data_IF_821349838503
#
_entry.id   IF_821349838503
#
_cell.length_a   1.000
_cell.length_b   1.000
_cell.length_c   1.000
_cell.angle_alpha   90.00
_cell.angle_beta   90.00
_cell.angle_gamma   90.00
#
_symmetry.space_group_name_H-M   'P 1'
#
loop_
_entity.id
_entity.type
_entity.pdbx_description
1 polymer ?
#
# COMPACT_ATOMS: atom_id res chain seq x y z
N UNK A 1 23.59 -8.30 4.83
CA UNK A 1 22.08 -8.35 4.32
C UNK A 1 21.66 -7.58 3.46
N UNK A 2 21.67 -7.99 2.08
CA UNK A 2 21.64 -6.71 1.13
C UNK A 2 19.73 -6.73 1.03
N UNK A 3 19.84 -5.43 1.17
CA UNK A 3 18.60 -4.79 1.32
C UNK A 3 18.35 -4.76 -0.27
N UNK A 4 17.61 -5.87 -0.62
CA UNK A 4 16.90 -5.50 -2.42
C UNK A 4 16.09 -3.91 -2.21
N UNK A 5 16.75 -2.78 -2.90
CA UNK A 5 16.37 -1.66 -3.17
C UNK A 5 13.99 -1.64 -3.81
N UNK A 6 14.35 -2.94 -4.31
CA UNK A 6 13.00 -3.14 -5.17
C UNK A 6 11.49 -3.22 -3.60
N UNK A 7 12.19 -3.96 -2.24
CA UNK A 7 11.37 -3.83 -1.06
C UNK A 7 11.34 -2.38 -0.64
N UNK A 8 11.81 -1.88 -0.51
CA UNK A 8 12.18 -0.41 -0.08
C UNK A 8 11.43 0.28 -0.54
N UNK A 9 11.14 0.45 -1.94
CA UNK A 9 9.86 0.99 -3.08
C UNK A 9 8.86 0.27 -2.46
N UNK A 10 8.65 -0.64 -2.58
CA UNK A 10 7.65 -1.38 -2.71
C UNK A 10 6.97 -0.99 -1.10
N UNK A 11 7.58 -1.03 -0.28
CA UNK A 11 6.90 -0.71 1.35
C UNK A 11 7.00 1.22 1.19
N UNK A 12 7.46 1.64 0.83
CA UNK A 12 7.49 3.41 0.63
C UNK A 12 6.60 4.05 -0.10
N UNK A 13 6.19 3.76 -1.24
CA UNK A 13 4.99 4.01 -1.63
C UNK A 13 3.60 3.96 -0.93
N UNK A 14 2.90 3.24 -0.40
CA UNK A 14 2.13 3.75 0.52
C UNK A 14 2.36 4.44 1.28
N UNK A 15 3.61 4.73 1.69
CA UNK A 15 3.22 5.72 2.69
C UNK A 15 3.42 7.20 1.97
N UNK A 16 4.36 7.58 1.00
CA UNK A 16 4.31 8.34 0.14
C UNK A 16 3.22 9.10 -0.18
N UNK A 17 2.34 8.22 -1.15
CA UNK A 17 0.78 8.50 -1.56
C UNK A 17 0.02 9.13 0.07
N UNK A 18 0.64 8.68 1.31
CA UNK A 18 -0.67 8.98 2.60
C UNK A 18 0.11 10.58 2.60
N UNK A 19 1.69 11.15 2.77
CA UNK A 19 2.43 11.91 2.88
C UNK A 19 2.26 13.35 1.69
N UNK A 20 2.17 12.56 0.59
CA UNK A 20 1.79 13.40 -0.71
C UNK A 20 0.13 13.91 -0.68
N UNK A 21 -0.29 13.41 -0.02
CA UNK A 21 -1.90 13.77 -0.33
C UNK A 21 -2.04 14.63 0.71
N UNK A 22 -1.84 14.54 2.17
CA UNK A 22 -1.47 15.61 3.11
C UNK A 22 -0.62 16.86 2.97
N UNK A 23 -0.06 16.67 2.24
CA UNK A 23 0.79 17.86 1.61
C UNK A 23 0.05 19.11 0.66
N UNK A 24 -0.76 18.11 -0.02
CA UNK A 24 -1.15 18.75 -1.28
C UNK A 24 -2.17 19.49 -0.50
N UNK A 25 -2.95 18.92 0.83
CA UNK A 25 -3.91 19.34 1.43
C UNK A 25 -3.42 20.72 1.83
N UNK A 26 -2.32 20.78 2.70
CA UNK A 26 -2.05 21.90 3.19
C UNK A 26 -1.28 23.31 2.23
N UNK A 27 -0.91 22.83 1.17
CA UNK A 27 -0.10 23.83 -0.43
C UNK A 27 -1.07 24.19 -0.24
N UNK A 28 -1.94 23.50 -0.71
CA UNK A 28 -4.17 24.14 -1.58
C UNK A 28 -4.62 24.90 -0.97
N UNK A 29 -4.25 24.67 0.67
CA UNK A 29 -5.57 25.29 1.82
C UNK A 29 -4.63 26.31 2.49
N UNK A 30 -3.11 26.53 2.23
CA UNK A 30 -2.72 27.62 2.87
C UNK A 30 -1.71 27.90 1.84
N UNK A 31 -1.51 28.50 0.51
CA UNK A 31 -0.58 28.92 -0.75
C UNK A 31 1.07 29.52 -0.05
N UNK A 32 1.12 30.37 0.77
CA UNK A 32 1.79 30.68 1.33
C UNK A 32 2.82 30.08 2.42
N UNK A 33 2.15 28.43 2.32
CA UNK A 33 3.12 27.62 3.27
C UNK A 33 4.41 27.55 2.27
N UNK A 34 4.64 27.58 1.18
CA UNK A 34 5.33 27.06 0.76
C UNK A 34 6.85 27.97 0.32
N UNK A 35 6.08 29.36 0.50
CA UNK A 35 6.63 30.31 0.74
C UNK A 35 7.61 30.54 2.08
N UNK A 36 6.36 30.52 2.80
CA UNK A 36 7.44 30.39 4.23
C UNK A 36 8.23 29.07 4.37
N UNK A 37 8.22 28.28 3.73
CA UNK A 37 9.09 26.90 4.04
C UNK A 37 10.60 27.58 3.36
N UNK A 38 10.92 27.72 2.56
CA UNK A 38 11.85 28.58 1.93
C UNK A 38 12.53 29.67 2.53
N UNK A 39 11.87 30.72 2.38
CA UNK A 39 12.33 31.85 3.14
C UNK A 39 12.68 31.95 5.08
N UNK A 40 11.84 31.04 5.73
CA UNK A 40 12.25 30.91 7.13
C UNK A 40 12.84 29.52 7.61
N UNK A 41 12.81 28.50 7.09
CA UNK A 41 13.25 27.60 7.50
C UNK A 41 14.62 26.86 6.30
N UNK A 42 14.86 28.16 4.97
CA UNK A 42 15.93 27.81 4.40
C UNK A 42 15.85 26.18 3.16
N UNK A 43 14.68 25.35 3.20
CA UNK A 43 14.24 24.49 2.74
C UNK A 43 14.11 24.63 1.09
N UNK A 44 14.92 23.59 0.76
CA UNK A 44 15.12 23.47 -0.59
C UNK A 44 13.81 22.34 -1.19
N UNK A 45 13.28 22.23 -2.45
CA UNK A 45 12.59 21.01 -3.10
C UNK A 45 13.51 20.25 -2.71
N UNK A 46 14.62 20.17 -3.09
CA UNK A 46 15.55 18.85 -2.77
C UNK A 46 15.78 18.57 -1.96
N UNK A 47 15.73 19.73 -0.40
CA UNK A 47 15.63 18.57 0.62
C UNK A 47 14.61 18.19 1.85
N UNK A 48 13.08 18.84 0.89
CA UNK A 48 11.75 18.49 1.16
C UNK A 48 11.87 16.62 0.15
N UNK A 49 12.33 16.52 -0.86
CA UNK A 49 11.88 15.48 -1.35
C UNK A 49 12.66 14.47 -0.61
N UNK A 50 13.98 14.98 -0.43
CA UNK A 50 14.95 13.91 0.64
C UNK A 50 14.45 13.10 1.58
N UNK A 51 13.81 14.59 2.92
CA UNK A 51 13.11 14.17 3.87
C UNK A 51 11.62 13.26 3.67
N UNK A 52 10.30 13.50 2.28
CA UNK A 52 10.04 12.85 2.55
C UNK A 52 9.84 11.73 1.74
N UNK A 53 11.37 11.16 1.04
CA UNK A 53 11.43 9.87 0.60
C UNK A 53 12.06 9.30 1.60
N UNK A 54 12.81 9.62 2.90
CA UNK A 54 13.03 8.97 4.26
C UNK A 54 11.92 8.44 5.20
N UNK A 55 11.27 9.36 4.86
CA UNK A 55 9.87 9.22 5.82
C UNK A 55 8.72 8.44 5.57
N UNK A 56 8.81 8.67 4.19
CA UNK A 56 7.44 7.72 3.26
C UNK A 56 7.76 5.89 3.51
N UNK A 57 9.44 5.69 3.63
CA UNK A 57 9.66 4.09 3.90
C UNK A 57 8.76 3.86 5.71
N UNK A 58 9.05 4.08 6.00
CA UNK A 58 8.82 3.60 7.64
C UNK A 58 7.00 3.77 7.92
N UNK A 59 6.51 5.36 7.43
CA UNK A 59 4.88 5.42 7.10
C UNK A 59 4.32 4.22 6.67
N UNK A 60 4.90 3.92 5.21
CA UNK A 60 4.58 2.90 4.35
C UNK A 60 4.32 1.85 4.95
N UNK A 61 6.15 1.53 5.92
CA UNK A 61 5.54 -0.05 6.45
C UNK A 61 4.52 -0.19 7.36
N UNK A 62 4.55 0.73 8.08
CA UNK A 62 3.47 0.75 9.06
C UNK A 62 1.93 0.80 8.91
N UNK A 63 1.99 1.54 7.29
CA UNK A 63 0.63 1.10 6.65
C UNK A 63 0.39 -0.73 5.91
N UNK A 64 1.76 -0.91 5.88
CA UNK A 64 1.29 -2.16 5.50
C UNK A 64 1.53 -3.01 6.31
N UNK A 65 1.93 -3.45 7.50
CA UNK A 65 1.68 -4.23 8.80
C UNK A 65 -0.37 -3.94 9.18
N UNK A 66 -0.71 -2.74 9.46
CA UNK A 66 -1.56 -2.74 9.62
C UNK A 66 -2.82 -2.81 8.76
N UNK A 67 -2.45 -3.06 7.08
CA UNK A 67 -3.65 -3.65 6.17
C UNK A 67 -3.56 -4.98 5.91
N UNK A 68 -2.33 -5.62 6.39
CA UNK A 68 -2.45 -6.91 6.94
C UNK A 68 -2.62 -7.97 7.87
N UNK A 69 -2.73 -7.10 9.20
CA UNK A 69 -3.53 -6.86 9.91
C UNK A 69 -5.21 -7.09 9.83
N UNK A 70 -5.56 -6.31 9.39
CA UNK A 70 -6.84 -5.83 9.14
C UNK A 70 -7.72 -6.71 8.01
N UNK A 71 -6.71 -6.95 6.63
CA UNK A 71 -6.98 -7.56 5.52
C UNK A 71 -6.68 -8.85 5.03
N UNK A 72 -6.30 -9.66 6.59
CA UNK A 72 -5.42 -11.22 5.94
C UNK A 72 -5.53 -11.69 7.38
N UNK A 73 -5.36 -11.07 8.55
CA UNK A 73 -4.79 -12.28 9.90
C UNK A 73 -6.32 -12.19 10.51
N UNK A 74 -6.64 -11.08 10.37
CA UNK A 74 -7.93 -10.74 11.57
C UNK A 74 -9.27 -11.74 10.67
N UNK A 75 -8.92 -11.77 9.33
CA UNK A 75 -10.20 -12.23 8.50
C UNK A 75 -9.86 -14.07 8.82
N UNK A 76 -8.75 -14.50 8.54
CA UNK A 76 -8.80 -16.05 8.54
C UNK A 76 -8.30 -17.11 9.81
N UNK A 77 -8.88 -17.95 9.82
CA UNK A 77 -8.68 -18.93 10.84
C UNK A 77 -7.63 -19.61 10.51
N UNK A 78 -6.70 -19.23 11.40
CA UNK A 78 -5.02 -19.46 10.90
C UNK A 78 -4.55 -21.14 10.95
N UNK A 79 -5.34 -22.14 11.53
CA UNK A 79 -5.53 -23.11 11.65
C UNK A 79 -5.30 -23.71 9.76
N UNK A 80 -6.93 -23.35 9.76
CA UNK A 80 -7.18 -24.09 8.11
C UNK A 80 -5.65 -22.62 7.08
N UNK A 81 -5.62 -21.75 7.46
CA UNK A 81 -5.08 -21.04 6.15
C UNK A 81 -3.60 -22.05 6.38
N UNK A 82 -3.30 -22.21 7.57
CA UNK A 82 -1.44 -23.04 7.56
C UNK A 82 -1.21 -24.31 7.13
N UNK A 83 -2.60 -25.30 6.95
CA UNK A 83 -2.65 -26.21 6.69
C UNK A 83 -2.71 -26.17 4.90
N UNK A 84 -3.63 -25.59 4.34
CA UNK A 84 -3.57 -25.07 2.94
C UNK A 84 -2.58 -24.32 2.39
N UNK A 85 -1.58 -23.99 3.22
CA UNK A 85 -0.42 -23.44 2.69
C UNK A 85 0.67 -24.41 2.80
N UNK A 86 0.39 -25.51 3.51
CA UNK A 86 1.67 -26.21 3.60
C UNK A 86 1.45 -27.79 2.95
N UNK A 87 -0.05 -27.64 2.50
CA UNK A 87 -0.56 -28.61 1.45
C UNK A 87 0.11 -27.94 0.11
N UNK A 88 -0.40 -26.56 -0.32
CA UNK A 88 0.50 -26.12 -1.50
C UNK A 88 1.60 -26.48 -1.65
N UNK A 89 2.54 -25.81 -0.63
CA UNK A 89 4.27 -25.63 -0.60
C UNK A 89 4.83 -27.20 -0.69
N UNK A 90 4.06 -28.30 -0.29
CA UNK A 90 4.52 -29.63 -0.59
C UNK A 90 4.09 -30.01 -2.14
N UNK A 91 3.23 -30.14 -2.60
CA UNK A 91 2.96 -29.94 -4.04
C UNK A 91 3.75 -29.48 -4.82
N UNK A 92 4.23 -27.92 -4.50
CA UNK A 92 4.93 -27.23 -5.10
C UNK A 92 6.41 -27.95 -5.01
N UNK A 93 6.96 -28.23 -4.04
CA UNK A 93 8.13 -29.21 -4.22
C UNK A 93 8.54 -30.42 -4.69
N UNK A 94 7.41 -31.00 -4.89
CA UNK A 94 7.43 -32.37 -5.37
C UNK A 94 7.24 -32.67 -7.22
N UNK A 95 6.98 -31.25 -7.21
CA UNK A 95 6.86 -30.60 -9.17
C UNK A 95 8.03 -30.53 -9.92
N UNK A 96 8.45 -30.91 -11.02
CA UNK A 96 9.66 -31.22 -11.97
C UNK A 96 9.65 -29.19 -12.12
N UNK A 97 8.62 -28.72 -12.07
CA UNK A 97 9.21 -27.04 -12.37
C UNK A 97 9.02 -26.30 -10.94
N UNK A 98 9.06 -27.10 -9.81
CA UNK A 98 8.19 -26.25 -8.45
C UNK A 98 9.05 -24.94 -8.33
N UNK A 99 10.37 -24.67 -8.57
CA UNK A 99 10.74 -23.36 -8.35
C UNK A 99 9.84 -22.34 -9.09
N UNK A 100 9.46 -22.42 -10.61
CA UNK A 100 8.81 -21.39 -11.20
C UNK A 100 7.42 -21.26 -10.98
N UNK A 101 6.84 -22.26 -10.13
CA UNK A 101 5.23 -22.04 -9.86
C UNK A 101 5.51 -21.50 -7.79
N UNK A 102 6.74 -21.54 -7.43
CA UNK A 102 7.03 -21.23 -6.09
C UNK A 102 6.87 -19.49 -6.11
N UNK A 103 7.72 -19.08 -7.39
CA UNK A 103 8.18 -17.69 -7.90
C UNK A 103 6.84 -16.77 -8.48
N UNK A 104 5.96 -17.43 -9.18
CA UNK A 104 5.10 -16.65 -10.02
C UNK A 104 3.76 -16.82 -9.12
N UNK A 105 3.40 -17.74 -7.75
CA UNK A 105 2.70 -17.80 -6.63
C UNK A 105 3.21 -16.87 -5.44
N UNK A 106 4.20 -16.77 -5.26
CA UNK A 106 5.32 -15.40 -4.35
C UNK A 106 4.80 -13.94 -5.31
N UNK A 107 5.18 -14.19 -6.51
CA UNK A 107 4.48 -12.76 -7.02
C UNK A 107 2.88 -12.34 -7.15
N UNK A 108 2.09 -13.39 -7.11
CA UNK A 108 0.90 -13.14 -7.15
C UNK A 108 0.74 -12.36 -5.70
N UNK A 109 0.91 -13.18 -4.64
CA UNK A 109 0.08 -12.87 -2.90
C UNK A 109 1.31 -11.73 -2.98
N UNK A 110 2.55 -11.34 -3.65
CA UNK A 110 3.07 -9.87 -3.37
C UNK A 110 2.03 -8.93 -3.80
N UNK A 111 1.43 -9.03 -4.74
CA UNK A 111 0.89 -8.19 -5.47
C UNK A 111 -0.76 -7.80 -4.83
N UNK A 112 -1.50 -8.80 -4.50
CA UNK A 112 -2.19 -8.42 -3.56
C UNK A 112 -1.68 -7.50 -2.10
N UNK A 113 -0.61 -7.99 -1.63
CA UNK A 113 -0.62 -7.73 -0.38
C UNK A 113 -0.18 -6.03 -0.20
N UNK A 114 0.60 -5.54 -1.89
CA UNK A 114 0.81 -4.84 -2.06
C UNK A 114 -0.40 -3.41 -2.43
N UNK A 115 -1.23 -3.95 -3.35
CA UNK A 115 -2.61 -3.23 -4.07
C UNK A 115 -3.30 -3.25 -2.12
N UNK A 116 -2.98 -4.24 -1.42
CA UNK A 116 -4.29 -3.83 -0.20
C UNK A 116 -3.62 -2.67 0.73
N UNK A 117 -1.85 -2.74 0.34
CA UNK A 117 -1.52 -1.55 1.32
C UNK A 117 -1.92 -0.58 0.68
N UNK A 118 -1.88 -0.07 -0.47
CA UNK A 118 -1.69 1.11 -0.93
C UNK A 118 -2.97 1.55 -1.24
N UNK A 119 -4.23 0.35 -0.92
CA UNK A 119 -5.69 0.69 -1.07
C UNK A 119 -5.90 1.31 0.27
N UNK A 120 -5.61 0.86 1.29
CA UNK A 120 -5.16 0.99 2.97
C UNK A 120 -4.82 2.46 3.24
N UNK A 121 -3.45 3.20 2.06
CA UNK A 121 -2.92 4.58 2.33
C UNK A 121 -4.24 5.40 1.96
N UNK A 122 -4.62 4.94 1.10
CA UNK A 122 -5.43 5.65 0.11
C UNK A 122 -6.59 5.81 1.01
N UNK A 123 -7.29 5.03 1.57
CA UNK A 123 -8.85 5.54 2.59
C UNK A 123 -7.92 5.86 3.90
N UNK A 124 -6.33 5.84 4.23
CA UNK A 124 -6.44 6.35 5.72
C UNK A 124 -6.10 8.06 5.02
N UNK A 125 -5.42 8.41 3.97
CA UNK A 125 -5.51 9.58 3.24
C UNK A 125 -6.59 10.26 3.39
N UNK A 126 -7.88 9.58 2.95
CA UNK A 126 -9.02 10.12 2.70
C UNK A 126 -9.83 10.30 4.16
N UNK A 127 -9.55 9.61 5.33
CA UNK A 127 -10.17 9.64 7.12
C UNK A 127 -9.54 11.17 7.25
N UNK A 128 -8.38 10.96 7.38
CA UNK A 128 -7.10 11.74 7.97
C UNK A 128 -7.60 13.17 7.67
N UNK A 129 -7.79 13.93 5.93
CA UNK A 129 -8.20 14.82 5.16
C UNK A 129 -9.60 15.27 5.39
N UNK A 130 -10.45 14.46 5.48
CA UNK A 130 -12.08 14.70 5.81
C UNK A 130 -12.26 15.08 7.74
N UNK A 131 -11.04 14.37 8.47
CA UNK A 131 -10.73 14.56 9.66
C UNK A 131 -10.37 15.99 9.80
N UNK A 132 -9.64 16.40 9.05
CA UNK A 132 -8.73 17.83 8.81
C UNK A 132 -10.20 18.86 8.25
N UNK A 133 -10.66 18.29 7.28
CA UNK A 133 -11.97 19.09 6.73
C UNK A 133 -13.22 19.78 7.95
N UNK A 134 -13.20 18.77 8.94
CA UNK A 134 -13.86 18.80 10.19
C UNK A 134 -13.61 19.72 11.02
N UNK A 135 -12.07 19.36 11.38
CA UNK A 135 -11.50 20.24 12.44
C UNK A 135 -11.29 21.77 12.63
N UNK A 136 -10.61 21.42 11.42
CA UNK A 136 -9.76 22.74 11.28
C UNK A 136 -10.30 24.40 10.03
N UNK A 137 -10.61 23.20 8.87
CA UNK A 137 -11.46 24.44 7.65
C UNK A 137 -11.55 23.32 6.55
N UNK A 138 -12.52 23.81 6.22
CA UNK A 138 -13.44 23.08 4.65
C UNK A 138 -12.89 23.82 4.29
N UNK A 139 -12.11 23.54 3.03
CA UNK A 139 -11.93 23.80 1.83
C UNK A 139 -12.15 23.37 0.62
N UNK A 140 -12.09 23.85 -0.27
CA UNK A 140 -12.65 23.26 -1.63
C UNK A 140 -11.63 21.94 -2.20
N UNK A 141 -10.74 22.84 -2.36
CA UNK A 141 -9.06 21.83 -2.11
C UNK A 141 -9.05 20.79 -1.73
N UNK A 142 -9.10 20.61 -0.07
CA UNK A 142 -9.85 19.33 0.80
C UNK A 142 -10.53 18.49 0.27
N UNK A 143 -11.83 18.86 -0.19
CA UNK A 143 -12.92 17.90 -0.78
C UNK A 143 -12.61 17.25 -2.08
N UNK A 144 -11.66 18.17 -3.07
CA UNK A 144 -11.40 17.32 -4.43
C UNK A 144 -10.04 16.27 -3.83
N UNK A 145 -9.71 16.80 -2.77
CA UNK A 145 -8.34 15.56 -2.46
C UNK A 145 -8.79 14.24 -1.75
N UNK A 146 -9.88 14.74 -1.09
CA UNK A 146 -11.00 13.54 -0.66
C UNK A 146 -11.45 12.54 -1.58
N UNK A 147 -12.05 13.02 -2.43
CA UNK A 147 -12.40 12.88 -3.51
C UNK A 147 -11.51 11.82 -5.10
N UNK A 148 -10.54 12.32 -4.43
CA UNK A 148 -9.21 12.02 -5.50
C UNK A 148 -8.70 10.64 -4.81
N UNK A 149 -8.55 10.74 -3.67
CA UNK A 149 -8.68 9.45 -2.91
C UNK A 149 -9.47 8.50 -2.47
N UNK A 150 -10.64 8.75 -2.69
CA UNK A 150 -11.74 7.97 -2.78
C UNK A 150 -11.72 7.07 -4.00
N UNK A 151 -11.42 8.38 -5.08
CA UNK A 151 -11.50 7.35 -6.44
C UNK A 151 -10.37 6.39 -6.36
N UNK A 152 -9.14 6.54 -5.93
CA UNK A 152 -7.83 5.86 -6.23
C UNK A 152 -8.37 4.53 -5.17
N UNK A 153 -8.97 4.66 -3.53
CA UNK A 153 -9.97 3.34 -3.21
C UNK A 153 -10.26 2.27 -4.14
N UNK A 154 -11.15 2.79 -4.62
CA UNK A 154 -11.76 2.08 -5.44
C UNK A 154 -11.17 1.50 -6.86
N UNK A 155 -10.20 2.21 -7.61
CA UNK A 155 -9.52 2.04 -8.83
C UNK A 155 -8.68 0.33 -8.43
N UNK A 156 -8.09 0.64 -6.99
CA UNK A 156 -6.55 -0.13 -6.11
C UNK A 156 -7.90 -1.30 -5.27
N UNK A 157 -9.09 -0.83 -5.28
CA UNK A 157 -9.76 -2.35 -4.74
C UNK A 157 -10.52 -3.01 -6.04
N UNK A 158 -10.69 -2.51 -7.05
CA UNK A 158 -10.77 -3.22 -8.57
C UNK A 158 -9.66 -4.13 -8.43
N UNK A 159 -8.69 -3.19 -8.70
CA UNK A 159 -7.42 -4.04 -9.11
C UNK A 159 -6.57 -5.60 -8.45
N UNK A 160 -7.10 -5.12 -7.13
CA UNK A 160 -6.61 -5.74 -5.65
C UNK A 160 -7.78 -6.92 -5.90
N UNK A 161 -9.00 -6.89 -6.17
CA UNK A 161 -10.20 -8.47 -6.48
C UNK A 161 -9.32 -8.83 -7.72
N UNK A 162 -8.94 -8.41 -9.13
CA UNK A 162 -8.17 -9.19 -10.02
C UNK A 162 -7.39 -9.91 -9.53
N UNK A 163 -6.61 -9.43 -8.96
CA UNK A 163 -5.11 -10.26 -8.62
C UNK A 163 -5.50 -11.56 -7.66
N UNK A 164 -7.07 -11.29 -6.75
CA UNK A 164 -6.93 -12.33 -5.15
C UNK A 164 -7.54 -13.53 -6.40
N UNK A 165 -8.68 -13.04 -7.55
CA UNK A 165 -8.87 -14.11 -8.04
C UNK A 165 -8.09 -14.89 -8.82
N UNK A 166 -7.11 -14.22 -9.39
CA UNK A 166 -6.51 -14.97 -9.92
C UNK A 166 -5.02 -16.00 -9.44
N UNK A 167 -4.66 -15.90 -8.32
CA UNK A 167 -3.86 -16.01 -7.24
C UNK A 167 -4.92 -17.22 -6.93
N UNK A 168 -6.18 -17.48 -6.81
CA UNK A 168 -7.10 -18.34 -6.33
C UNK A 168 -7.16 -19.27 -7.49
N UNK A 169 -7.52 -18.91 -8.90
CA UNK A 169 -7.29 -19.62 -10.04
C UNK A 169 -6.11 -20.53 -9.92
N UNK A 170 -4.75 -19.55 -9.92
CA UNK A 170 -3.05 -20.37 -9.63
C UNK A 170 -3.30 -21.17 -9.07
N UNK A 171 -3.55 -20.76 -7.02
CA UNK A 171 -3.56 -21.88 -6.49
C UNK A 171 -4.48 -23.38 -7.15
N UNK A 172 -5.69 -22.76 -7.37
CA UNK A 172 -6.60 -23.98 -7.50
C UNK A 172 -6.11 -25.31 -8.72
N UNK A 173 -5.27 -23.95 -9.82
CA UNK A 173 -4.83 -25.36 -10.99
C UNK A 173 -3.74 -25.88 -10.45
N UNK A 174 -2.85 -25.24 -9.47
CA UNK A 174 -1.46 -26.07 -8.71
C UNK A 174 -2.03 -26.84 -7.90
N UNK A 175 -3.12 -27.35 -7.32
CA UNK A 175 -3.70 -28.12 -6.59
C UNK A 175 -3.95 -29.17 -7.53
N UNK A 176 -4.40 -29.04 -8.36
CA UNK A 176 -5.63 -30.22 -9.35
C UNK A 176 -4.50 -30.83 -9.95
N UNK A 177 -3.39 -30.44 -10.15
CA UNK A 177 -2.41 -30.96 -11.36
C UNK A 177 -1.10 -31.85 -10.39
N UNK A 178 -1.73 -32.04 -9.13
CA UNK A 178 -0.78 -33.31 -8.51
C UNK A 178 -1.55 -33.61 -7.49
#
# INVERSE_FOLDING_TARGET
MNVETKYIIRWGIPGWIYIISLISYFIFSTPELLVSLKTKYGLTILSLSAILAGIGVPVGYLIHQISMLFGFVISHKWDKYFKEEYDLDSKIIGADNGEKIRERYRHLLSRVHELRALKYSNGLSMLTVVAILYLYSNTLAGLIISAINFLFVIIVHVNQKYFEANLKFFIKRTIERH
#
